data_IF_200709049013
#
_entry.id   IF_200709049013
#
_cell.length_a   1.000
_cell.length_b   1.000
_cell.length_c   1.000
_cell.angle_alpha   90.00
_cell.angle_beta   90.00
_cell.angle_gamma   90.00
#
_symmetry.space_group_name_H-M   'P 1'
#
loop_
_entity.id
_entity.type
_entity.pdbx_description
1 polymer ?
#
# COMPACT_ATOMS: atom_id res chain seq x y z
N UNK A 1 -11.34 -14.29 11.85
CA UNK A 1 -10.92 -12.83 11.65
C UNK A 1 -12.43 -12.48 11.14
N UNK A 2 -12.91 -11.17 11.37
CA UNK A 2 -14.03 -10.57 10.56
C UNK A 2 -13.71 -10.47 9.47
N UNK A 3 -14.54 -10.17 8.18
CA UNK A 3 -13.97 -9.18 6.70
C UNK A 3 -14.12 -8.10 7.22
N UNK A 4 -12.67 -7.35 7.05
CA UNK A 4 -12.62 -6.15 6.76
C UNK A 4 -13.71 -5.56 5.68
N UNK A 5 -14.40 -4.61 6.71
CA UNK A 5 -15.28 -3.74 5.85
C UNK A 5 -15.14 -2.12 5.79
N UNK A 6 -14.96 -1.63 4.34
CA UNK A 6 -14.66 -0.60 4.16
C UNK A 6 -16.71 0.68 4.22
N UNK A 7 -16.13 1.37 4.86
CA UNK A 7 -17.37 2.81 4.61
C UNK A 7 -16.86 3.79 3.74
N UNK A 8 -15.51 3.90 3.57
CA UNK A 8 -14.95 5.12 3.02
C UNK A 8 -13.67 4.33 1.81
N UNK A 9 -13.76 4.90 1.10
CA UNK A 9 -12.53 4.51 -0.07
C UNK A 9 -10.87 4.63 0.80
N UNK A 10 -10.31 3.55 0.24
CA UNK A 10 -9.48 3.46 1.14
C UNK A 10 -8.36 4.30 0.36
N UNK A 11 -8.34 5.03 -0.70
CA UNK A 11 -7.21 5.59 -1.57
C UNK A 11 -7.82 6.94 -0.90
N UNK A 12 -8.96 7.35 -1.17
CA UNK A 12 -9.42 9.12 -0.86
C UNK A 12 -10.37 9.64 0.10
N UNK A 13 -10.48 8.31 1.06
CA UNK A 13 -10.97 8.78 2.28
C UNK A 13 -12.53 9.19 1.85
N UNK A 14 -13.27 8.89 0.59
CA UNK A 14 -14.67 9.58 0.22
C UNK A 14 -15.48 8.13 0.53
N UNK A 15 -16.42 8.67 1.28
CA UNK A 15 -17.47 8.16 2.00
C UNK A 15 -18.80 7.21 1.31
N UNK A 16 -19.08 5.83 1.69
CA UNK A 16 -19.87 5.33 0.42
C UNK A 16 -19.02 3.70 -0.34
N UNK A 17 -17.45 4.19 0.02
CA UNK A 17 -17.30 2.89 -0.81
C UNK A 17 -16.68 1.87 0.36
N UNK A 18 -17.12 0.96 -0.12
CA UNK A 18 -16.30 -0.88 0.24
C UNK A 18 -15.36 -1.08 -0.54
N UNK A 19 -14.63 -0.13 -1.44
CA UNK A 19 -13.19 -0.27 -1.95
C UNK A 19 -12.79 0.86 -2.71
N UNK A 20 -11.74 0.81 -2.97
CA UNK A 20 -11.38 2.09 -3.92
C UNK A 20 -11.95 2.98 -5.14
N UNK A 21 -12.35 3.97 -4.54
CA UNK A 21 -13.40 5.29 -5.41
C UNK A 21 -13.02 4.85 -7.15
N UNK A 22 -13.76 5.22 -8.24
CA UNK A 22 -13.44 5.61 -9.45
C UNK A 22 -12.58 6.24 -9.55
N UNK A 23 -12.47 7.36 -8.81
CA UNK A 23 -11.26 8.69 -8.52
C UNK A 23 -10.18 8.36 -8.31
N UNK A 24 -9.61 7.35 -7.57
CA UNK A 24 -8.72 6.43 -6.65
C UNK A 24 -8.45 5.43 -7.81
N UNK A 25 -9.03 4.95 -7.94
CA UNK A 25 -8.33 3.91 -9.32
C UNK A 25 -8.08 4.51 -10.64
N UNK A 26 -8.45 5.72 -10.82
CA UNK A 26 -7.67 6.30 -12.34
C UNK A 26 -6.95 6.57 -11.76
N UNK A 27 -6.19 7.98 -11.15
CA UNK A 27 -5.43 8.46 -10.44
C UNK A 27 -4.37 7.74 -9.56
N UNK A 28 -4.67 6.04 -9.16
CA UNK A 28 -3.39 5.63 -8.57
C UNK A 28 -3.36 4.08 -9.44
N UNK A 29 -4.05 3.75 -10.00
CA UNK A 29 -4.45 2.28 -10.89
C UNK A 29 -4.28 2.89 -12.62
N UNK A 30 -4.65 3.86 -13.25
CA UNK A 30 -4.58 3.85 -14.17
C UNK A 30 -6.07 3.84 -14.90
N UNK A 31 -6.85 3.46 -13.65
CA UNK A 31 -8.29 2.91 -14.05
C UNK A 31 -8.18 1.87 -13.82
N UNK A 32 -7.40 0.97 -13.55
CA UNK A 32 -7.77 -0.61 -13.58
C UNK A 32 -8.51 -0.80 -12.27
N UNK A 33 -9.46 -1.82 -12.41
CA UNK A 33 -9.80 -2.98 -11.73
C UNK A 33 -9.27 -3.13 -10.33
N UNK A 34 -8.25 -2.66 -9.54
CA UNK A 34 -7.51 -3.35 -8.47
C UNK A 34 -8.32 -3.42 -7.06
N UNK A 35 -7.96 -4.64 -6.35
CA UNK A 35 -8.79 -4.62 -4.99
C UNK A 35 -7.59 -4.29 -4.06
N UNK A 36 -8.04 -3.26 -2.51
CA UNK A 36 -7.60 -3.19 -1.76
C UNK A 36 -6.80 -4.29 -0.74
N UNK A 37 -6.38 -5.65 -1.70
CA UNK A 37 -5.37 -6.52 -0.72
C UNK A 37 -4.38 -7.20 -1.91
N UNK A 38 -4.05 -7.42 -0.93
CA UNK A 38 -2.54 -7.89 -1.33
C UNK A 38 -2.44 -9.36 -1.19
N UNK A 39 -1.92 -10.39 -2.40
CA UNK A 39 -1.98 -11.73 -2.00
C UNK A 39 -1.18 -12.63 -1.33
N UNK A 40 -0.52 -11.62 -0.09
CA UNK A 40 0.56 -11.94 0.76
C UNK A 40 0.42 -11.71 1.89
N UNK A 41 0.81 -12.22 2.73
CA UNK A 41 0.80 -12.38 4.02
C UNK A 41 2.30 -11.49 4.49
N UNK A 42 1.83 -11.04 5.87
CA UNK A 42 2.81 -9.96 6.60
C UNK A 42 4.44 -11.11 6.88
N UNK A 43 5.65 -10.76 6.59
CA UNK A 43 6.83 -10.73 6.75
C UNK A 43 6.56 -11.93 8.25
N UNK A 44 5.86 -11.49 8.87
CA UNK A 44 5.85 -12.33 10.17
C UNK A 44 5.67 -13.53 10.38
N UNK A 45 4.73 -13.28 9.58
CA UNK A 45 3.81 -14.32 9.39
C UNK A 45 3.97 -15.79 8.53
N UNK A 46 4.72 -15.36 7.76
CA UNK A 46 5.01 -16.49 6.44
C UNK A 46 6.82 -16.19 5.89
N UNK A 47 7.35 -17.47 6.14
CA UNK A 47 8.76 -17.51 6.34
C UNK A 47 8.89 -17.62 4.34
N UNK A 48 7.99 -17.92 3.71
CA UNK A 48 7.85 -18.14 1.94
C UNK A 48 7.96 -16.74 1.48
N UNK A 49 6.87 -15.47 2.31
CA UNK A 49 6.24 -14.77 1.34
C UNK A 49 7.62 -13.47 2.43
N UNK A 50 8.15 -13.30 3.63
CA UNK A 50 9.57 -12.74 4.19
C UNK A 50 10.38 -13.32 2.76
N UNK A 51 10.81 -14.44 2.29
CA UNK A 51 11.77 -14.49 1.67
C UNK A 51 11.73 -13.61 0.93
N UNK A 52 10.29 -13.96 -0.33
CA UNK A 52 9.87 -12.76 -1.25
C UNK A 52 10.52 -11.62 -1.22
N UNK A 53 10.10 -10.93 -0.12
CA UNK A 53 10.03 -9.18 0.23
C UNK A 53 11.61 -9.62 0.89
N UNK A 54 12.71 -9.95 1.34
CA UNK A 54 14.14 -9.80 1.54
C UNK A 54 14.76 -9.67 -0.11
N UNK A 55 14.21 -10.66 -1.00
CA UNK A 55 14.80 -10.38 -2.74
C UNK A 55 14.22 -9.27 -2.97
N UNK A 56 13.29 -8.86 -2.88
CA UNK A 56 12.59 -7.45 -3.71
C UNK A 56 13.31 -6.42 -3.00
N UNK A 57 13.70 -5.96 -1.78
CA UNK A 57 14.62 -5.68 -1.14
C UNK A 57 15.65 -4.81 -1.70
N UNK A 58 16.70 -6.29 -1.94
CA UNK A 58 17.88 -6.18 -2.50
C UNK A 58 18.35 -5.33 -3.59
N UNK A 59 16.79 -5.57 -4.62
CA UNK A 59 16.78 -4.48 -6.06
C UNK A 59 16.29 -2.82 -5.89
N UNK A 60 15.97 -2.76 -5.09
CA UNK A 60 15.59 -1.17 -4.47
C UNK A 60 16.99 -0.19 -4.10
N UNK A 61 17.28 0.58 -4.38
CA UNK A 61 17.89 1.26 -3.82
C UNK A 61 17.40 3.05 -3.28
N UNK A 62 16.32 2.78 -2.20
CA UNK A 62 15.26 3.59 -1.74
C UNK A 62 15.98 4.30 -0.40
N UNK A 63 16.26 5.70 0.06
CA UNK A 63 17.28 5.67 0.75
C UNK A 63 15.80 6.07 2.15
N UNK A 64 16.33 5.83 3.07
CA UNK A 64 15.23 6.09 4.01
C UNK A 64 15.12 4.54 5.50
N UNK A 65 14.88 5.07 6.82
CA UNK A 65 15.04 4.01 7.49
C UNK A 65 13.84 2.94 7.67
N UNK A 66 12.18 3.04 7.38
CA UNK A 66 11.43 2.18 6.71
C UNK A 66 11.79 1.20 5.81
N UNK A 67 11.32 -0.12 6.27
CA UNK A 67 11.18 -1.11 5.02
C UNK A 67 10.24 -0.17 3.27
N UNK A 68 10.51 -0.69 2.28
CA UNK A 68 10.57 -0.13 1.23
C UNK A 68 10.37 -1.61 0.32
N UNK A 69 9.25 -2.27 -0.40
CA UNK A 69 8.91 -3.38 -1.13
C UNK A 69 8.39 -2.57 -2.37
N UNK A 70 9.02 -3.03 -3.66
CA UNK A 70 8.99 -2.34 -4.96
C UNK A 70 7.44 -3.67 -5.77
N UNK A 71 7.10 -2.75 -5.75
CA UNK A 71 5.14 -3.48 -6.83
C UNK A 71 5.06 -2.98 -7.92
N UNK A 72 4.77 -3.83 -9.38
CA UNK A 72 3.99 -3.69 -10.21
C UNK A 72 2.64 -4.10 -10.53
N UNK A 73 2.08 -3.40 -10.85
CA UNK A 73 0.54 -3.54 -11.66
C UNK A 73 0.20 -4.55 -12.78
N UNK A 74 0.00 -5.77 -12.31
CA UNK A 74 -0.13 -6.99 -13.43
C UNK A 74 -1.52 -7.14 -13.10
N UNK A 75 -1.92 -7.20 -14.54
CA UNK A 75 -3.36 -7.19 -14.89
C UNK A 75 -4.08 -5.80 -14.28
N UNK A 76 -5.02 -6.63 -13.02
CA UNK A 76 -5.81 -6.28 -12.25
C UNK A 76 -4.92 -6.45 -10.28
N UNK A 77 -3.82 -7.03 -10.56
CA UNK A 77 -3.21 -7.24 -9.04
C UNK A 77 -1.86 -6.63 -8.84
N UNK A 78 -1.74 -5.82 -7.94
CA UNK A 78 -0.56 -5.44 -6.95
C UNK A 78 0.53 -6.51 -7.14
N UNK A 79 1.98 -7.30 -7.72
CA UNK A 79 2.58 -8.58 -7.29
C UNK A 79 3.82 -7.55 -6.67
N UNK A 80 4.79 -8.91 -6.24
CA UNK A 80 6.18 -8.04 -5.44
C UNK A 80 6.75 -7.85 -7.68
N UNK A 81 8.04 -7.14 -7.68
CA UNK A 81 8.65 -6.97 -8.94
C UNK A 81 9.73 -7.83 -8.59
N UNK A 82 9.80 -8.48 -10.32
CA UNK A 82 10.89 -9.76 -10.56
C UNK A 82 12.34 -9.18 -10.86
N UNK A 83 13.64 -10.16 -11.26
CA UNK A 83 14.49 -9.34 -11.56
C UNK A 83 14.47 -8.83 -13.62
N UNK A 84 14.82 -8.09 -14.01
CA UNK A 84 14.63 -6.79 -14.89
C UNK A 84 13.51 -6.41 -14.81
N UNK A 85 12.39 -6.23 -13.73
CA UNK A 85 11.50 -5.36 -14.02
C UNK A 85 11.21 -4.13 -13.16
N UNK A 86 10.61 -2.79 -13.76
CA UNK A 86 10.65 -1.81 -13.03
C UNK A 86 9.41 -1.59 -12.06
N UNK A 87 9.54 -1.43 -10.90
CA UNK A 87 8.55 -0.73 -9.87
C UNK A 87 7.72 0.10 -10.45
N UNK A 88 6.49 0.70 -9.66
CA UNK A 88 5.48 0.91 -10.21
C UNK A 88 4.97 1.94 -9.24
N UNK A 89 4.89 0.77 -8.12
CA UNK A 89 4.45 1.33 -6.70
C UNK A 89 5.83 0.76 -5.41
N UNK A 90 5.85 1.91 -4.52
CA UNK A 90 6.35 1.46 -3.38
C UNK A 90 5.15 1.23 -2.13
N UNK A 91 5.42 -0.32 -1.16
CA UNK A 91 4.53 -0.24 -0.26
C UNK A 91 5.62 -0.36 0.81
N UNK A 92 5.20 -0.27 1.75
CA UNK A 92 5.27 0.05 2.92
C UNK A 92 4.48 -0.68 4.20
N UNK A 93 5.04 -1.58 4.58
CA UNK A 93 4.34 -1.87 5.86
C UNK A 93 4.68 -1.40 7.03
N UNK A 94 3.99 -1.57 8.11
CA UNK A 94 4.51 -1.98 9.69
C UNK A 94 5.68 -1.70 9.82
N UNK A 95 6.46 -0.75 10.39
CA UNK A 95 7.51 -0.77 10.79
C UNK A 95 7.85 -1.36 12.14
N UNK A 96 8.61 -1.56 11.95
CA UNK A 96 9.10 -2.42 13.84
C UNK A 96 9.81 -1.72 14.97
N UNK A 97 10.68 -0.53 14.65
CA UNK A 97 11.50 0.23 15.45
C UNK A 97 10.57 1.61 16.05
N UNK A 98 9.53 1.78 16.19
CA UNK A 98 8.93 3.14 16.25
C UNK A 98 7.85 2.78 17.35
N UNK A 99 7.47 4.31 17.41
CA UNK A 99 6.17 3.90 18.94
C UNK A 99 4.81 4.02 18.25
N UNK A 100 3.93 3.28 18.71
CA UNK A 100 2.93 2.94 18.27
C UNK A 100 2.66 2.59 16.68
N UNK A 101 3.52 1.34 16.18
CA UNK A 101 3.65 1.02 14.60
C UNK A 101 2.64 0.60 13.97
N UNK A 102 1.45 0.23 14.37
CA UNK A 102 0.03 -0.37 13.91
C UNK A 102 -0.51 0.63 13.22
N UNK A 103 -0.36 1.86 13.85
CA UNK A 103 -0.86 3.39 13.33
C UNK A 103 0.31 4.20 12.28
N UNK A 104 1.48 3.88 12.08
CA UNK A 104 2.17 4.29 10.93
C UNK A 104 1.27 4.46 9.26
N UNK A 105 1.00 3.21 9.21
CA UNK A 105 0.12 3.31 7.92
C UNK A 105 -0.64 4.48 7.56
N UNK A 106 -1.61 4.49 8.60
CA UNK A 106 -2.89 4.91 8.49
C UNK A 106 -2.20 6.64 8.54
N UNK A 107 -1.30 6.87 9.45
CA UNK A 107 -1.00 8.25 9.71
C UNK A 107 -0.17 8.90 8.51
N UNK A 108 0.49 7.99 7.48
CA UNK A 108 1.35 8.34 6.61
C UNK A 108 -0.22 8.44 5.35
N UNK A 109 -0.96 7.99 5.18
CA UNK A 109 -1.99 8.14 4.49
C UNK A 109 -2.91 9.13 5.20
N UNK A 110 -3.53 9.58 6.26
CA UNK A 110 -4.10 10.62 6.54
C UNK A 110 -3.15 12.07 6.13
N UNK A 111 -2.15 11.84 6.73
CA UNK A 111 -1.11 12.88 6.35
C UNK A 111 -1.52 13.39 4.40
N UNK A 112 -1.14 12.84 4.18
CA UNK A 112 -1.00 13.02 2.70
C UNK A 112 -2.34 13.20 2.28
N UNK A 113 -3.29 12.84 2.47
CA UNK A 113 -5.08 13.48 2.31
C UNK A 113 -5.09 14.39 2.88
N UNK A 114 -4.83 15.05 3.92
CA UNK A 114 -5.42 16.44 4.43
C UNK A 114 -4.12 17.10 3.77
N UNK A 115 -3.12 16.97 2.92
CA UNK A 115 -2.08 17.85 2.30
C UNK A 115 -2.71 18.10 1.11
N UNK A 116 -3.15 17.46 0.44
CA UNK A 116 -3.80 17.69 -0.72
C UNK A 116 -5.49 18.06 -0.73
N UNK A 117 -6.37 17.17 0.26
CA UNK A 117 -7.93 17.81 -0.19
C UNK A 117 -7.50 19.02 0.66
N UNK A 118 -7.21 19.34 1.73
CA UNK A 118 -7.71 20.61 2.72
C UNK A 118 -6.65 21.64 2.72
N UNK A 119 -5.64 21.24 2.13
CA UNK A 119 -4.56 22.31 2.10
C UNK A 119 -4.01 22.42 0.06
N UNK A 120 -4.75 21.63 -0.43
CA UNK A 120 -4.57 22.05 -1.65
C UNK A 120 -2.94 21.51 -2.63
N UNK A 121 -2.18 20.92 -1.46
CA UNK A 121 -0.83 20.66 -1.50
C UNK A 121 -0.51 19.45 -2.52
N UNK A 122 0.50 19.81 -3.69
CA UNK A 122 0.66 18.36 -4.58
C UNK A 122 1.24 17.28 -4.01
N UNK A 123 0.80 15.83 -3.72
CA UNK A 123 0.88 15.33 -3.06
C UNK A 123 1.45 13.52 -4.06
N UNK A 124 2.08 12.89 -3.94
CA UNK A 124 2.16 11.35 -4.56
C UNK A 124 0.76 10.57 -4.26
N UNK A 125 0.03 10.21 -5.84
CA UNK A 125 -0.82 9.30 -5.67
C UNK A 125 -0.83 8.59 -4.30
N UNK A 126 -1.76 7.86 -3.37
CA UNK A 126 -1.16 6.96 -2.44
C UNK A 126 -3.06 6.48 -1.86
N UNK A 127 -2.47 5.31 -1.04
CA UNK A 127 -3.76 4.39 -1.02
C UNK A 127 -3.57 3.26 0.38
N UNK A 128 -4.42 3.27 1.66
CA UNK A 128 -4.00 2.12 1.93
C UNK A 128 -4.49 0.95 1.51
N UNK A 129 -3.56 -0.21 1.79
CA UNK A 129 -3.64 -1.48 1.24
C UNK A 129 -3.44 -2.73 2.08
N UNK A 130 -4.02 -3.63 2.06
CA UNK A 130 -4.41 -4.55 3.21
C UNK A 130 -3.21 -5.74 2.58
N UNK A 131 -2.76 -6.51 3.50
CA UNK A 131 -2.07 -7.80 3.67
C UNK A 131 -3.46 -8.77 3.17
N UNK A 132 -2.97 -10.32 2.93
CA UNK A 132 -3.59 -11.44 3.04
C UNK A 132 -4.78 -11.61 4.51
N UNK A 133 -4.09 -11.06 5.48
CA UNK A 133 -4.71 -11.43 6.72
C UNK A 133 -5.42 -10.32 7.46
N UNK A 134 -5.42 -9.02 6.53
CA UNK A 134 -5.84 -7.68 6.65
C UNK A 134 -5.10 -6.24 7.27
N UNK A 135 -3.55 -7.18 7.47
CA UNK A 135 -2.79 -5.71 8.22
C UNK A 135 -2.70 -4.87 7.39
N UNK A 136 -2.78 -3.67 7.68
CA UNK A 136 -2.53 -2.38 6.99
C UNK A 136 -1.01 -2.04 6.61
N UNK A 137 -0.90 -1.83 5.03
CA UNK A 137 0.45 -1.09 4.78
C UNK A 137 0.27 0.53 3.96
N UNK A 138 0.97 1.21 3.91
CA UNK A 138 1.02 2.21 3.03
C UNK A 138 1.67 2.26 1.21
N UNK A 139 0.58 2.43 0.49
CA UNK A 139 1.17 2.78 -1.21
C UNK A 139 1.28 3.64 -1.75
N UNK A 140 2.20 4.12 -2.51
CA UNK A 140 2.42 5.42 -3.23
C UNK A 140 2.80 4.92 -4.44
#
# INVERSE_FOLDING_TARGET
>A
MEPLNFTSCPGTLAGGYATYSPTCLRRLFSGRKVRPFLDYLPAEESKQDAQKFIENRKRISISGVQEKISLLLDKSRLRLTEKNEQGQYILKPIPRDVMNPEQVPANEHLTMQIARQVYGITTAENAMIFFKNGQPAYLT
#
